data_IF_283097655036
#
_entry.id   IF_283097655036
#
_cell.length_a   1.000
_cell.length_b   1.000
_cell.length_c   1.000
_cell.angle_alpha   90.00
_cell.angle_beta   90.00
_cell.angle_gamma   90.00
#
_symmetry.space_group_name_H-M   'P 1'
#
loop_
_entity.id
_entity.type
_entity.pdbx_description
1 polymer ?
#
# COMPACT_ATOMS: atom_id res chain seq x y z
N UNK A 1 21.07 17.82 4.00
CA UNK A 1 19.96 18.27 3.26
C UNK A 1 18.19 17.81 4.11
N UNK A 2 17.87 18.76 4.37
CA UNK A 2 16.60 18.54 5.45
C UNK A 2 15.25 17.89 5.07
N UNK A 3 14.73 16.80 5.20
CA UNK A 3 13.28 15.99 4.86
C UNK A 3 12.19 16.48 4.77
N UNK A 4 12.52 18.33 4.42
CA UNK A 4 11.73 19.16 3.82
C UNK A 4 11.38 19.37 2.56
N UNK A 5 12.71 19.39 1.73
CA UNK A 5 13.00 19.77 0.46
C UNK A 5 12.34 19.14 -0.70
N UNK A 6 11.60 17.76 -0.25
CA UNK A 6 11.32 16.88 -1.23
C UNK A 6 9.74 17.17 -1.31
N UNK A 7 8.62 17.79 -0.46
CA UNK A 7 7.49 17.66 -0.70
C UNK A 7 7.21 18.64 -1.54
N UNK A 8 8.29 19.85 -2.00
CA UNK A 8 7.80 20.88 -3.15
C UNK A 8 7.59 20.34 -4.47
N UNK A 9 8.38 18.50 -4.58
CA UNK A 9 8.48 18.01 -5.60
C UNK A 9 6.92 17.56 -6.75
N UNK A 10 6.62 17.10 -5.41
CA UNK A 10 4.72 16.93 -6.15
C UNK A 10 3.71 17.87 -6.25
N UNK A 11 3.86 18.69 -5.38
CA UNK A 11 2.40 19.44 -5.22
C UNK A 11 2.07 20.31 -6.55
N UNK A 12 3.23 20.98 -7.83
CA UNK A 12 2.73 21.29 -8.71
C UNK A 12 1.68 20.20 -9.91
N UNK A 13 2.61 19.12 -9.32
CA UNK A 13 1.41 17.91 -10.38
C UNK A 13 0.58 17.30 -9.94
N UNK A 14 0.25 17.71 -8.43
CA UNK A 14 -0.65 17.22 -7.64
C UNK A 14 -2.38 18.55 -8.31
N UNK A 15 -1.82 19.66 -8.26
CA UNK A 15 -2.69 20.47 -8.84
C UNK A 15 -3.15 20.93 -10.00
N UNK A 16 -2.11 20.10 -11.02
CA UNK A 16 -2.11 19.98 -12.13
C UNK A 16 -3.40 18.79 -12.87
N UNK A 17 -2.64 17.63 -11.66
CA UNK A 17 -3.48 17.11 -12.08
C UNK A 17 -5.03 16.19 -11.30
N UNK A 18 -5.47 16.88 -10.23
CA UNK A 18 -6.72 16.82 -9.10
C UNK A 18 -7.37 18.64 -10.00
N UNK A 19 -8.39 18.64 -11.01
CA UNK A 19 -8.98 18.87 -11.38
C UNK A 19 -10.89 18.44 -11.87
N UNK A 20 -11.72 19.32 -11.66
CA UNK A 20 -13.13 19.02 -11.82
C UNK A 20 -13.10 18.19 -13.18
N UNK A 21 -12.81 17.97 -14.05
CA UNK A 21 -12.42 17.74 -15.59
C UNK A 21 -11.87 16.09 -15.37
N UNK A 22 -10.43 16.35 -14.82
CA UNK A 22 -9.72 15.20 -14.40
C UNK A 22 -10.06 14.04 -13.22
N UNK A 23 -11.41 14.48 -12.24
CA UNK A 23 -11.78 13.64 -11.50
C UNK A 23 -12.98 13.33 -12.10
N UNK A 24 -13.85 14.24 -12.66
CA UNK A 24 -15.05 13.70 -13.27
C UNK A 24 -15.46 13.98 -14.44
N UNK A 25 -14.73 14.28 -15.66
CA UNK A 25 -15.00 14.57 -16.98
C UNK A 25 -15.31 13.66 -17.61
N UNK A 26 -16.06 13.32 -18.54
CA UNK A 26 -15.91 12.62 -19.84
C UNK A 26 -14.97 12.11 -20.23
N UNK A 27 -13.32 12.79 -20.49
CA UNK A 27 -12.45 12.70 -20.85
C UNK A 27 -10.90 12.33 -20.29
N UNK A 28 -11.48 11.71 -19.06
CA UNK A 28 -10.76 12.06 -17.99
C UNK A 28 -8.97 11.61 -18.39
N UNK A 29 -9.09 10.02 -19.18
CA UNK A 29 -7.80 9.62 -19.36
C UNK A 29 -7.34 10.14 -20.27
N UNK A 30 -7.80 11.58 -21.38
CA UNK A 30 -7.29 11.70 -22.53
C UNK A 30 -6.81 12.91 -21.99
N UNK A 31 -7.39 13.62 -20.99
CA UNK A 31 -6.56 15.05 -20.46
C UNK A 31 -5.74 14.51 -19.68
N UNK A 32 -5.81 13.27 -19.16
CA UNK A 32 -4.28 13.19 -18.00
C UNK A 32 -3.62 12.53 -18.78
N UNK A 33 -3.22 11.99 -20.27
CA UNK A 33 -2.53 11.73 -20.72
C UNK A 33 -1.87 13.42 -21.54
N UNK A 34 -2.92 14.04 -21.72
CA UNK A 34 -2.30 15.56 -22.28
C UNK A 34 -1.49 16.27 -21.18
N UNK A 35 -1.53 16.17 -19.96
CA UNK A 35 -1.08 16.64 -18.98
C UNK A 35 0.20 16.09 -18.63
N UNK A 36 0.50 14.47 -18.84
CA UNK A 36 1.75 13.92 -18.89
C UNK A 36 3.07 14.14 -19.97
N UNK A 37 2.32 14.11 -21.45
CA UNK A 37 2.92 14.58 -22.32
C UNK A 37 3.68 15.91 -21.90
N UNK A 38 2.43 16.98 -21.92
CA UNK A 38 2.91 18.57 -21.50
C UNK A 38 3.74 18.64 -20.19
N UNK A 39 4.12 17.95 -19.07
CA UNK A 39 4.76 18.53 -18.17
C UNK A 39 6.29 17.15 -18.52
N UNK A 40 6.13 16.31 -19.05
CA UNK A 40 7.64 15.26 -19.33
C UNK A 40 7.92 15.15 -20.30
N UNK A 41 7.55 15.57 -21.64
CA UNK A 41 7.72 15.54 -23.19
C UNK A 41 8.21 14.56 -24.02
N UNK A 42 7.55 13.47 -23.06
CA UNK A 42 7.03 11.91 -23.80
C UNK A 42 6.31 12.12 -24.56
N UNK A 43 6.39 11.26 -25.75
CA UNK A 43 5.86 10.71 -26.60
C UNK A 43 3.78 10.66 -25.81
N UNK A 44 3.59 10.56 -26.85
CA UNK A 44 1.45 10.33 -26.65
C UNK A 44 1.84 9.03 -26.19
N UNK A 45 2.18 7.73 -27.07
CA UNK A 45 2.19 6.44 -26.59
C UNK A 45 2.76 6.23 -25.83
N UNK A 46 3.87 6.39 -25.17
CA UNK A 46 4.18 6.26 -23.71
C UNK A 46 3.19 7.18 -22.40
N UNK A 47 2.88 8.00 -22.99
CA UNK A 47 1.99 8.88 -21.76
C UNK A 47 0.75 8.00 -21.67
N UNK A 48 0.16 7.33 -23.08
CA UNK A 48 -0.62 6.58 -23.07
C UNK A 48 -0.75 5.35 -22.02
N UNK A 49 0.63 4.51 -21.98
CA UNK A 49 0.75 3.54 -21.61
C UNK A 49 1.06 3.78 -20.06
N UNK A 50 1.62 4.96 -19.23
CA UNK A 50 1.63 5.22 -18.11
C UNK A 50 0.07 5.39 -17.49
N UNK A 51 -0.49 5.98 -18.33
CA UNK A 51 -2.11 6.54 -17.47
C UNK A 51 -2.91 5.23 -17.63
N UNK A 52 -2.59 4.00 -18.56
CA UNK A 52 -3.41 3.25 -18.68
C UNK A 52 -2.97 2.21 -17.51
N UNK A 53 -1.66 1.82 -17.51
CA UNK A 53 -1.27 0.88 -16.61
C UNK A 53 -1.98 1.17 -15.05
N UNK A 54 -1.89 3.11 -14.73
CA UNK A 54 -2.34 3.51 -13.46
C UNK A 54 -3.43 3.32 -13.27
N UNK A 55 -4.20 3.68 -14.40
CA UNK A 55 -5.83 3.10 -14.16
C UNK A 55 -6.49 1.71 -14.12
N UNK A 56 -5.67 0.95 -14.94
CA UNK A 56 -6.13 -0.28 -14.49
C UNK A 56 -5.70 -0.94 -13.57
N UNK A 57 -4.59 -0.93 -12.99
CA UNK A 57 -4.04 -1.39 -11.32
C UNK A 57 -5.24 -0.78 -10.14
N UNK A 58 -5.43 0.54 -10.55
CA UNK A 58 -6.33 0.97 -9.65
C UNK A 58 -7.79 0.32 -9.61
N UNK A 59 -8.25 0.45 -10.70
CA UNK A 59 -9.75 -0.22 -11.51
C UNK A 59 -9.57 -1.93 -10.96
N UNK A 60 -8.37 -2.19 -11.24
CA UNK A 60 -8.29 -3.82 -10.95
C UNK A 60 -8.74 -3.99 -9.11
N UNK A 61 -7.92 -3.21 -8.66
CA UNK A 61 -7.47 -3.36 -7.04
C UNK A 61 -9.16 -2.91 -6.12
N UNK A 62 -10.05 -1.99 -7.23
CA UNK A 62 -11.52 -1.55 -6.44
C UNK A 62 -12.42 -2.77 -7.11
N UNK A 63 -12.28 -3.11 -7.98
CA UNK A 63 -12.55 -4.72 -8.71
C UNK A 63 -12.96 -5.34 -7.64
N UNK A 64 -11.75 -5.67 -7.53
CA UNK A 64 -11.11 -7.01 -6.71
C UNK A 64 -11.54 -7.04 -5.44
N UNK A 65 -11.83 -5.60 -4.34
CA UNK A 65 -11.99 -5.34 -3.45
C UNK A 65 -13.29 -5.19 -3.11
N UNK A 66 -14.28 -5.24 -4.25
CA UNK A 66 -15.21 -5.42 -4.53
C UNK A 66 -15.92 -6.52 -4.24
N UNK A 67 -15.26 -7.67 -5.07
CA UNK A 67 -15.67 -9.07 -4.92
C UNK A 67 -15.37 -9.76 -3.78
N UNK A 68 -14.00 -9.03 -2.99
CA UNK A 68 -14.41 -9.51 -1.58
C UNK A 68 -15.20 -9.45 -0.63
N UNK A 69 -16.01 -7.82 -0.50
CA UNK A 69 -17.26 -7.47 0.04
C UNK A 69 -18.33 -8.36 -0.45
N UNK A 70 -18.47 -8.47 -1.58
CA UNK A 70 -19.72 -9.48 -2.13
C UNK A 70 -19.04 -10.77 -1.16
N UNK A 71 -18.05 -11.63 -1.30
CA UNK A 71 -18.05 -12.83 -0.56
C UNK A 71 -18.09 -12.54 0.89
N UNK A 72 -17.73 -11.84 1.56
CA UNK A 72 -17.94 -10.99 2.84
C UNK A 72 -19.59 -11.26 3.35
N UNK A 73 -20.33 -10.61 2.32
CA UNK A 73 -21.63 -10.57 2.90
C UNK A 73 -22.48 -11.77 2.46
N UNK A 74 -21.61 -12.86 1.96
CA UNK A 74 -22.13 -14.40 1.96
C UNK A 74 -21.41 -14.89 3.37
N UNK A 75 -21.10 -14.68 4.64
CA UNK A 75 -21.15 -15.08 5.59
C UNK A 75 -19.82 -16.38 5.73
N UNK A 76 -18.57 -15.47 4.64
CA UNK A 76 -17.70 -16.02 4.37
C UNK A 76 -16.45 -15.42 4.55
N UNK A 77 -15.51 -15.58 4.91
CA UNK A 77 -13.99 -15.28 5.25
C UNK A 77 -12.88 -14.49 4.11
N UNK A 78 -11.82 -13.40 4.42
CA UNK A 78 -11.24 -12.71 4.10
C UNK A 78 -10.10 -13.79 3.60
N UNK A 79 -10.04 -15.07 4.52
CA UNK A 79 -8.86 -16.09 4.56
C UNK A 79 -9.33 -17.09 3.12
N UNK A 80 -10.62 -17.23 3.80
CA UNK A 80 -11.20 -18.51 2.83
C UNK A 80 -11.42 -17.51 0.92
N UNK A 81 -11.68 -16.19 1.24
CA UNK A 81 -11.40 -15.66 -0.30
C UNK A 81 -10.18 -15.59 -1.04
N UNK A 82 -8.72 -15.03 0.06
CA UNK A 82 -7.68 -15.17 -0.74
C UNK A 82 -7.36 -16.44 -0.51
N UNK A 83 -7.74 -17.32 -0.21
CA UNK A 83 -7.00 -18.87 -0.63
C UNK A 83 -7.83 -19.31 -1.75
N UNK A 84 -8.61 -18.97 -2.40
CA UNK A 84 -9.69 -18.92 -3.40
C UNK A 84 -9.10 -18.17 -4.78
N UNK A 85 -8.73 -16.82 -4.33
CA UNK A 85 -7.97 -16.05 -5.25
C UNK A 85 -6.63 -16.73 -5.67
N UNK A 86 -6.05 -16.98 -4.41
CA UNK A 86 -4.55 -17.50 -5.21
C UNK A 86 -4.47 -18.76 -5.92
N UNK A 87 -5.18 -19.73 -5.72
CA UNK A 87 -5.73 -20.44 -6.39
C UNK A 87 -6.11 -20.60 -7.56
N UNK A 88 -6.39 -19.29 -7.95
CA UNK A 88 -7.10 -18.77 -9.21
C UNK A 88 -6.10 -18.79 -10.24
N UNK A 89 -5.09 -17.89 -9.20
CA UNK A 89 -3.96 -17.26 -9.88
C UNK A 89 -3.12 -18.76 -10.21
N UNK A 90 -2.75 -19.12 -9.56
CA UNK A 90 -2.00 -20.96 -9.25
C UNK A 90 -2.22 -21.92 -10.82
N UNK A 91 -3.89 -22.17 -10.93
CA UNK A 91 -4.42 -22.67 -11.82
C UNK A 91 -4.17 -22.21 -13.19
N UNK A 92 -4.56 -20.55 -13.28
CA UNK A 92 -4.20 -19.73 -14.48
C UNK A 92 -2.67 -20.08 -15.02
N UNK A 93 -1.94 -20.19 -14.28
CA UNK A 93 -0.34 -20.33 -14.43
C UNK A 93 0.07 -21.47 -14.52
N UNK A 94 -0.85 -22.43 -14.16
CA UNK A 94 -0.61 -23.99 -13.93
C UNK A 94 -0.06 -24.82 -15.72
N UNK A 95 0.57 -24.07 -16.84
CA UNK A 95 1.11 -25.00 -18.06
C UNK A 95 1.72 -25.49 -17.73
N UNK A 96 3.03 -25.15 -16.71
CA UNK A 96 4.02 -25.21 -17.37
C UNK A 96 4.99 -26.01 -15.84
N UNK A 97 4.26 -26.91 -14.96
CA UNK A 97 4.86 -27.24 -13.71
C UNK A 97 5.52 -26.22 -12.96
N UNK A 98 4.75 -25.29 -12.52
CA UNK A 98 4.89 -23.70 -12.11
C UNK A 98 4.64 -24.06 -10.34
N UNK A 99 5.53 -23.68 -9.71
CA UNK A 99 5.42 -23.37 -8.03
C UNK A 99 4.16 -22.47 -7.48
N UNK A 100 3.77 -22.74 -7.03
CA UNK A 100 2.62 -22.42 -6.42
C UNK A 100 3.16 -20.72 -5.84
N UNK A 101 2.11 -19.66 -5.66
CA UNK A 101 2.81 -18.38 -5.77
C UNK A 101 2.80 -18.31 -4.72
N UNK A 102 1.55 -18.60 -3.51
CA UNK A 102 1.57 -18.46 -2.38
C UNK A 102 2.76 -18.39 -1.02
N UNK A 103 4.32 -19.08 -1.52
CA UNK A 103 5.10 -18.74 -0.55
C UNK A 103 6.15 -17.19 -1.25
N UNK A 104 6.13 -17.34 -2.32
CA UNK A 104 7.05 -16.04 -2.90
C UNK A 104 5.95 -14.85 -2.27
N UNK A 105 4.77 -14.70 -2.22
CA UNK A 105 4.11 -13.23 -1.72
C UNK A 105 4.63 -13.60 -0.28
N UNK A 106 4.43 -14.89 0.54
CA UNK A 106 4.48 -14.56 1.96
C UNK A 106 6.19 -14.04 2.41
N UNK A 107 7.38 -14.52 1.42
CA UNK A 107 8.62 -14.11 1.47
C UNK A 107 8.88 -12.55 1.37
N UNK A 108 7.94 -12.18 0.28
CA UNK A 108 8.13 -10.86 -0.28
C UNK A 108 7.40 -9.32 1.04
N UNK A 109 6.50 -10.37 2.19
CA UNK A 109 6.17 -9.77 2.84
C UNK A 109 7.25 -10.13 4.11
N UNK A 110 7.75 -11.13 4.50
CA UNK A 110 8.80 -11.38 5.65
C UNK A 110 10.26 -10.34 5.35
N UNK A 111 10.15 -10.33 3.69
CA UNK A 111 11.33 -9.20 3.44
C UNK A 111 11.16 -7.65 3.71
N UNK A 112 9.65 -7.26 3.28
CA UNK A 112 9.69 -6.21 3.40
C UNK A 112 9.08 -5.62 5.10
N UNK A 113 8.46 -6.92 5.96
CA UNK A 113 8.61 -6.67 7.00
C UNK A 113 9.67 -6.43 8.22
N UNK A 114 10.74 -6.91 7.86
CA UNK A 114 12.31 -7.03 8.24
C UNK A 114 12.87 -6.27 8.04
N UNK A 115 12.60 -5.70 7.08
CA UNK A 115 13.37 -4.16 6.18
C UNK A 115 12.35 -2.67 6.82
N UNK A 116 11.05 -2.89 7.24
CA UNK A 116 10.60 -1.47 7.94
C UNK A 116 11.01 -1.43 9.47
N UNK A 117 10.84 -2.94 9.85
CA UNK A 117 11.12 -3.22 11.51
C UNK A 117 12.55 -2.66 11.28
N UNK A 118 13.54 -2.87 10.90
CA UNK A 118 15.14 -2.56 10.84
C UNK A 118 14.86 -1.23 10.59
N UNK A 119 14.27 -0.35 9.69
CA UNK A 119 13.72 1.11 9.84
C UNK A 119 13.92 2.10 10.93
N UNK A 120 12.88 1.07 11.50
CA UNK A 120 12.15 1.48 12.71
C UNK A 120 13.26 1.21 14.10
N UNK A 121 13.72 0.62 14.11
CA UNK A 121 14.77 -0.04 15.37
C UNK A 121 15.72 0.33 15.11
N UNK A 122 16.51 1.30 14.62
CA UNK A 122 18.09 2.34 14.47
C UNK A 122 18.36 3.11 15.61
N UNK A 123 17.45 3.03 16.71
CA UNK A 123 17.27 3.81 18.00
C UNK A 123 18.19 3.63 18.80
N UNK A 124 18.75 2.05 18.48
CA UNK A 124 20.27 1.65 19.65
C UNK A 124 20.68 0.14 18.59
N UNK A 125 21.73 0.31 19.33
CA UNK A 125 22.75 -0.62 18.05
C UNK A 125 22.49 -2.58 18.64
N UNK A 126 21.34 -2.42 18.47
CA UNK A 126 20.23 -3.91 18.95
C UNK A 126 20.33 -4.68 17.55
N UNK A 127 20.56 -6.03 17.60
CA UNK A 127 20.41 -6.51 16.44
C UNK A 127 19.15 -6.88 16.41
N UNK A 128 18.09 -6.57 15.15
CA UNK A 128 17.01 -6.51 15.14
C UNK A 128 16.42 -7.95 14.48
N UNK A 129 15.12 -8.90 15.16
CA UNK A 129 15.24 -10.36 14.69
C UNK A 129 14.53 -9.97 13.22
N UNK A 130 15.04 -10.81 12.46
CA UNK A 130 14.26 -11.43 11.23
C UNK A 130 12.86 -11.88 11.46
N UNK A 131 12.45 -11.35 10.50
CA UNK A 131 10.71 -11.49 10.76
C UNK A 131 10.88 -12.88 9.95
N UNK A 132 10.49 -14.08 10.46
CA UNK A 132 10.13 -15.55 9.54
C UNK A 132 9.28 -16.09 9.91
N UNK A 133 8.11 -16.14 9.03
CA UNK A 133 6.59 -17.21 9.14
C UNK A 133 6.85 -18.40 8.58
N UNK A 134 8.34 -18.41 8.83
CA UNK A 134 8.92 -20.04 7.99
C UNK A 134 7.97 -21.31 9.06
N UNK A 135 7.73 -20.71 10.57
CA UNK A 135 7.53 -21.84 11.44
C UNK A 135 5.99 -22.40 11.32
N UNK A 136 5.36 -21.89 10.28
CA UNK A 136 3.98 -22.54 10.25
C UNK A 136 4.54 -23.99 8.79
N UNK A 137 5.26 -24.92 9.76
CA UNK A 137 5.79 -26.06 8.87
C UNK A 137 4.51 -26.37 7.87
N UNK A 138 4.62 -26.50 6.34
CA UNK A 138 3.96 -28.12 5.68
C UNK A 138 3.59 -28.74 6.39
N UNK A 139 2.26 -29.43 6.64
CA UNK A 139 1.84 -30.16 7.27
C UNK A 139 2.03 -31.79 6.16
N UNK A 140 3.01 -31.61 5.45
CA UNK A 140 2.93 -32.82 4.80
C UNK A 140 2.05 -32.70 3.23
N UNK A 141 1.39 -34.11 2.85
CA UNK A 141 0.55 -34.64 1.73
C UNK A 141 -0.58 -34.18 1.51
N UNK A 142 -0.84 -32.66 2.79
CA UNK A 142 -2.16 -31.97 2.51
C UNK A 142 -2.34 -30.73 2.29
N UNK A 143 -2.32 -30.72 0.93
CA UNK A 143 -2.25 -29.38 -0.08
C UNK A 143 -3.01 -28.23 0.50
N UNK A 144 -4.42 -28.77 0.97
CA UNK A 144 -5.51 -27.66 1.23
C UNK A 144 -5.47 -27.17 2.56
N UNK A 145 -4.54 -27.93 3.40
CA UNK A 145 -4.83 -27.60 4.42
C UNK A 145 -3.06 -26.97 4.73
N UNK A 146 -2.46 -27.01 4.30
CA UNK A 146 -1.20 -26.25 4.00
C UNK A 146 -1.63 -24.96 3.55
N UNK A 147 -2.72 -24.46 2.56
CA UNK A 147 -3.00 -23.76 1.87
C UNK A 147 -4.01 -22.73 2.27
N UNK A 148 -4.59 -23.44 3.49
CA UNK A 148 -5.11 -22.39 4.10
C UNK A 148 -4.79 -22.03 5.08
N UNK A 149 -3.75 -22.73 5.71
CA UNK A 149 -2.90 -22.23 7.12
C UNK A 149 -1.50 -21.27 6.31
N UNK A 150 -0.81 -21.58 4.87
CA UNK A 150 -0.55 -20.10 4.51
C UNK A 150 -1.33 -18.71 4.19
N UNK A 151 -2.05 -19.41 4.07
CA UNK A 151 -3.21 -17.80 3.90
C UNK A 151 -3.63 -17.11 5.11
N UNK A 152 -3.85 -17.93 6.03
CA UNK A 152 -3.97 -17.44 7.58
C UNK A 152 -2.38 -16.73 7.94
N UNK A 153 -1.61 -17.33 7.58
CA UNK A 153 0.11 -16.81 7.95
C UNK A 153 0.26 -15.42 6.45
N UNK A 154 -0.30 -15.19 5.72
CA UNK A 154 -0.10 -14.35 4.54
C UNK A 154 -1.07 -13.08 5.02
N UNK A 155 -2.35 -13.03 5.69
CA UNK A 155 -3.00 -12.38 6.54
C UNK A 155 -2.42 -12.09 7.57
N UNK A 156 -1.46 -12.46 8.31
CA UNK A 156 -0.62 -12.13 9.33
C UNK A 156 0.03 -11.46 8.97
N UNK A 157 0.64 -11.40 7.95
CA UNK A 157 2.18 -10.80 7.22
C UNK A 157 1.84 -9.85 6.68
N UNK A 158 0.35 -9.56 6.46
CA UNK A 158 -0.59 -8.36 5.53
C UNK A 158 -0.66 -7.27 6.95
N UNK A 159 -1.14 -8.08 7.94
CA UNK A 159 -1.11 -7.24 9.11
C UNK A 159 -0.14 -6.83 9.86
N UNK A 160 1.20 -7.45 9.82
CA UNK A 160 2.40 -6.96 10.37
C UNK A 160 2.92 -5.76 9.45
N UNK A 161 3.05 -5.81 8.28
CA UNK A 161 3.17 -4.39 7.37
C UNK A 161 2.17 -3.31 7.56
N UNK A 162 0.78 -3.75 8.17
CA UNK A 162 0.24 -2.74 8.24
C UNK A 162 0.63 -2.29 9.52
N UNK A 163 1.19 -2.94 10.62
CA UNK A 163 1.63 -2.49 12.15
C UNK A 163 3.20 -2.07 11.98
N UNK A 164 4.01 -2.02 10.88
CA UNK A 164 5.43 -1.88 10.93
C UNK A 164 5.80 -0.60 9.93
N UNK A 165 4.74 -0.89 8.84
CA UNK A 165 4.65 0.56 7.93
C UNK A 165 4.15 1.43 8.76
N UNK A 166 4.68 2.60 9.65
CA UNK A 166 4.32 3.60 10.52
C UNK A 166 3.58 4.18 9.69
N UNK A 167 2.37 4.38 9.35
CA UNK A 167 1.83 5.88 9.02
C UNK A 167 2.78 6.85 9.49
N UNK A 168 3.47 6.99 8.66
CA UNK A 168 5.13 7.88 8.96
C UNK A 168 4.83 9.44 8.92
N UNK A 169 3.44 9.56 9.56
CA UNK A 169 3.19 10.94 10.50
C UNK A 169 2.92 10.80 11.51
N UNK A 170 3.72 9.74 12.22
CA UNK A 170 4.17 9.25 13.81
C UNK A 170 4.98 10.50 14.68
N UNK A 171 5.47 11.63 13.83
CA UNK A 171 6.74 12.31 14.45
C UNK A 171 6.90 13.83 13.67
N UNK A 172 6.02 13.86 12.64
CA UNK A 172 5.99 15.42 11.73
C UNK A 172 4.91 16.19 12.02
N UNK A 173 5.12 16.81 13.69
CA UNK A 173 3.89 17.87 14.36
C UNK A 173 4.38 19.40 13.08
N UNK A 174 4.97 18.90 12.05
CA UNK A 174 5.26 19.99 10.47
C UNK A 174 4.49 19.03 9.68
N UNK A 175 3.74 18.36 9.75
CA UNK A 175 2.55 18.22 8.71
C UNK A 175 2.11 19.57 8.07
N UNK A 176 1.91 20.57 8.94
CA UNK A 176 1.47 22.16 8.77
C UNK A 176 2.80 22.67 9.11
N UNK A 177 3.12 23.56 8.13
CA UNK A 177 3.93 24.70 8.52
C UNK A 177 4.11 25.70 7.69
N UNK A 178 2.74 25.45 6.41
CA UNK A 178 2.70 26.81 5.43
C UNK A 178 1.21 26.81 4.88
N UNK A 179 0.63 27.91 4.92
CA UNK A 179 -0.49 28.33 4.57
C UNK A 179 -0.73 27.72 3.24
N UNK A 180 -0.24 26.80 2.70
CA UNK A 180 -0.51 26.74 0.94
C UNK A 180 -2.35 26.97 0.85
N UNK A 181 -2.77 27.05 -0.64
CA UNK A 181 -3.74 27.57 -0.75
C UNK A 181 -3.97 25.48 -0.83
N UNK A 182 -5.71 25.88 -0.45
CA UNK A 182 -6.50 24.93 -0.11
C UNK A 182 -6.67 23.92 -1.49
N UNK A 183 -7.02 22.66 -1.63
CA UNK A 183 -7.59 22.61 -2.99
C UNK A 183 -8.99 21.81 -2.58
N UNK A 184 -10.17 22.28 -3.00
CA UNK A 184 -11.71 22.22 -2.36
C UNK A 184 -11.66 20.42 -3.21
N UNK A 185 -11.12 19.91 -4.16
CA UNK A 185 -11.50 18.44 -4.35
C UNK A 185 -10.55 17.35 -3.27
N UNK A 186 -9.32 17.69 -2.92
CA UNK A 186 -8.59 16.73 -1.65
C UNK A 186 -9.46 17.18 -0.63
N UNK A 187 -10.37 18.62 -0.30
CA UNK A 187 -11.23 18.15 1.01
C UNK A 187 -12.06 17.17 0.46
N UNK A 188 -13.03 17.34 -0.11
CA UNK A 188 -13.84 16.69 -0.85
C UNK A 188 -13.42 15.11 -0.92
N UNK A 189 -12.67 14.82 -1.45
CA UNK A 189 -12.04 13.26 -1.24
C UNK A 189 -12.02 12.53 -0.08
N UNK A 190 -11.79 13.50 0.76
CA UNK A 190 -11.22 13.07 2.50
C UNK A 190 -12.92 13.28 3.38
N UNK A 191 -13.46 14.30 2.69
CA UNK A 191 -14.90 14.18 3.18
C UNK A 191 -16.05 13.22 2.86
N UNK A 192 -16.04 12.97 1.58
CA UNK A 192 -16.75 11.73 1.01
C UNK A 192 -16.83 10.53 1.62
N UNK A 193 -17.46 9.43 1.64
CA UNK A 193 -17.73 8.46 2.09
C UNK A 193 -16.44 7.29 1.65
N UNK A 194 -15.98 6.58 2.03
CA UNK A 194 -15.12 4.96 2.03
C UNK A 194 -15.81 4.27 0.24
N UNK A 195 -14.95 4.41 -0.49
CA UNK A 195 -15.28 3.51 -2.04
C UNK A 195 -15.94 4.35 -2.56
N UNK A 196 -16.36 5.78 -2.54
CA UNK A 196 -17.16 6.46 -3.40
C UNK A 196 -16.32 7.22 -4.57
N UNK A 197 -17.32 6.99 -5.50
CA UNK A 197 -16.21 7.32 -7.27
C UNK A 197 -15.04 8.07 -7.39
N UNK A 198 -15.14 9.21 -6.06
CA UNK A 198 -14.41 10.53 -5.79
C UNK A 198 -12.80 9.37 -6.12
N UNK A 199 -12.75 8.60 -5.09
CA UNK A 199 -11.63 8.09 -4.09
C UNK A 199 -10.78 7.26 -5.61
N UNK A 200 -11.00 6.76 -6.51
CA UNK A 200 -10.73 5.86 -7.49
C UNK A 200 -10.35 7.11 -8.16
N UNK A 201 -10.92 8.15 -8.76
CA UNK A 201 -10.70 9.17 -9.52
C UNK A 201 -9.13 9.88 -9.24
N UNK A 202 -9.23 10.35 -7.92
CA UNK A 202 -8.52 10.97 -6.99
C UNK A 202 -6.93 10.58 -6.85
N UNK A 203 -7.03 9.00 -6.63
CA UNK A 203 -5.80 8.01 -6.76
C UNK A 203 -4.97 8.17 -7.50
N UNK A 204 -5.94 8.29 -9.05
CA UNK A 204 -5.63 7.52 -10.62
C UNK A 204 -4.62 9.36 -10.96
N UNK A 205 -5.52 10.76 -10.38
CA UNK A 205 -4.40 11.79 -10.53
C UNK A 205 -3.34 11.87 -9.78
N UNK A 206 -3.18 11.65 -8.07
CA UNK A 206 -2.48 11.59 -7.62
C UNK A 206 -0.92 10.36 -7.91
N UNK A 207 -1.81 9.25 -8.63
CA UNK A 207 -0.78 8.62 -9.08
C UNK A 207 0.01 8.86 -10.60
N UNK A 208 -0.64 9.68 -11.31
CA UNK A 208 -0.41 10.02 -12.14
C UNK A 208 0.64 11.61 -12.28
N UNK A 209 0.44 12.27 -11.09
CA UNK A 209 1.62 13.27 -10.35
C UNK A 209 2.81 12.88 -10.30
N UNK A 210 2.84 11.53 -9.39
CA UNK A 210 3.57 10.84 -8.78
C UNK A 210 5.10 9.99 -10.42
N UNK A 211 3.86 10.32 -11.04
CA UNK A 211 4.77 9.02 -12.27
C UNK A 211 5.28 10.54 -12.77
N UNK A 212 4.74 11.56 -13.49
CA UNK A 212 5.15 12.85 -13.86
C UNK A 212 6.87 13.07 -12.96
N UNK A 213 6.81 13.47 -11.62
CA UNK A 213 7.34 13.03 -11.13
C UNK A 213 8.74 12.33 -10.97
N UNK A 214 8.44 11.31 -11.04
CA UNK A 214 9.66 10.41 -11.38
C UNK A 214 9.72 10.49 -13.10
N UNK A 215 9.24 10.65 -14.13
CA UNK A 215 9.74 10.81 -15.66
C UNK A 215 10.46 11.99 -15.24
N UNK A 216 10.35 13.05 -14.68
CA UNK A 216 11.28 14.31 -14.40
C UNK A 216 12.42 14.07 -13.67
N UNK A 217 12.55 13.13 -13.23
CA UNK A 217 13.72 12.54 -12.15
C UNK A 217 14.32 13.43 -10.77
N UNK A 218 12.24 13.62 -10.42
CA UNK A 218 11.94 14.20 -9.28
C UNK A 218 12.12 13.92 -7.97
N UNK A 219 12.01 12.47 -8.21
CA UNK A 219 11.83 11.68 -6.63
C UNK A 219 13.43 11.43 -6.55
N UNK A 220 13.17 10.45 -5.72
CA UNK A 220 14.85 10.18 -4.78
C UNK A 220 15.24 9.04 -5.58
N UNK A 221 16.41 8.80 -5.88
CA UNK A 221 17.17 7.36 -7.03
C UNK A 221 16.17 6.65 -6.38
N UNK A 222 16.34 5.82 -5.24
CA UNK A 222 15.84 4.70 -5.05
C UNK A 222 13.85 4.29 -5.22
N UNK A 223 13.13 5.81 -5.51
CA UNK A 223 12.14 5.82 -6.20
C UNK A 223 12.04 5.76 -7.69
N UNK A 224 13.05 6.15 -8.18
CA UNK A 224 12.89 6.72 -9.49
C UNK A 224 12.78 5.17 -10.53
N UNK A 225 13.06 3.90 -9.91
CA UNK A 225 13.24 2.63 -10.19
C UNK A 225 11.65 2.16 -9.93
N UNK A 226 11.17 2.85 -9.55
CA UNK A 226 9.41 2.28 -9.43
C UNK A 226 8.61 2.63 -10.51
N UNK A 227 7.77 1.27 -10.88
CA UNK A 227 7.21 0.95 -12.09
C UNK A 227 5.21 1.61 -11.87
N UNK A 228 4.80 1.93 -12.84
CA UNK A 228 3.62 2.31 -12.80
C UNK A 228 2.55 1.97 -12.07
N UNK A 229 2.40 0.78 -12.00
CA UNK A 229 1.28 -0.30 -11.32
C UNK A 229 2.18 -0.45 -10.23
N UNK A 230 3.11 -0.28 -9.35
CA UNK A 230 3.76 -0.21 -7.96
C UNK A 230 3.41 1.33 -7.44
N UNK A 231 3.94 2.31 -8.61
CA UNK A 231 3.17 3.77 -7.99
C UNK A 231 1.73 3.58 -7.91
N UNK A 232 0.69 3.06 -9.07
CA UNK A 232 -0.26 2.85 -8.30
C UNK A 232 -0.98 2.29 -7.45
N UNK A 233 -0.53 1.45 -6.89
CA UNK A 233 -0.64 0.05 -5.58
C UNK A 233 -0.10 1.28 -4.40
N UNK A 234 1.36 1.73 -4.59
CA UNK A 234 1.36 2.57 -3.48
C UNK A 234 0.81 3.38 -2.87
N UNK A 235 0.32 4.23 -3.95
CA UNK A 235 -0.69 5.58 -3.87
C UNK A 235 -1.98 4.91 -3.79
N UNK A 236 -2.65 4.17 -4.26
CA UNK A 236 -3.77 3.39 -3.77
C UNK A 236 -3.95 2.98 -1.87
N UNK A 237 -3.37 2.55 -1.66
CA UNK A 237 -2.79 2.08 -0.50
C UNK A 237 -2.71 3.18 0.51
N UNK A 238 -1.91 3.79 0.33
CA UNK A 238 -1.83 5.32 0.96
C UNK A 238 -2.33 6.03 1.15
N UNK A 239 -3.22 6.14 -0.36
CA UNK A 239 -4.44 7.39 0.15
C UNK A 239 -5.84 6.92 1.34
N UNK A 240 -5.95 5.43 0.30
CA UNK A 240 -6.85 4.98 1.18
C UNK A 240 -6.43 4.87 3.07
N UNK A 241 -5.13 4.60 3.28
CA UNK A 241 -4.69 4.74 4.69
C UNK A 241 -4.95 5.84 5.48
N UNK A 242 -4.83 6.79 4.66
CA UNK A 242 -4.94 8.20 5.72
C UNK A 242 -6.33 8.99 5.20
N UNK A 243 -7.66 8.31 4.41
CA UNK A 243 -8.94 8.50 4.38
C UNK A 243 -9.44 7.97 5.82
N UNK A 244 -9.01 6.30 5.87
CA UNK A 244 -9.42 5.60 6.98
C UNK A 244 -9.13 6.10 8.06
N UNK A 245 -7.82 6.91 8.46
CA UNK A 245 -7.63 7.17 9.50
C UNK A 245 -8.47 8.79 9.88
N UNK A 246 -8.54 9.44 8.66
CA UNK A 246 -9.46 10.88 8.86
C UNK A 246 -10.81 10.42 8.79
N UNK A 247 -11.33 9.20 8.42
CA UNK A 247 -12.84 9.36 8.94
C UNK A 247 -12.97 8.25 10.49
N UNK A 248 -11.34 7.73 11.50
CA UNK A 248 -11.23 7.30 12.57
C UNK A 248 -11.16 8.60 13.26
N UNK A 249 -10.78 9.95 13.02
CA UNK A 249 -10.12 10.86 13.34
C UNK A 249 -11.75 11.48 13.69
N UNK A 250 -12.54 11.62 12.67
CA UNK A 250 -13.65 12.16 12.68
C UNK A 250 -14.95 11.11 13.80
N UNK A 251 -14.27 10.28 13.86
CA UNK A 251 -15.64 9.34 14.84
C UNK A 251 -16.79 8.72 13.71
N UNK A 252 -16.43 9.27 12.48
CA UNK A 252 -17.06 8.27 11.57
C UNK A 252 -16.93 6.60 11.12
N UNK A 253 -15.91 6.09 12.05
CA UNK A 253 -15.71 5.10 11.70
C UNK A 253 -14.57 4.14 13.27
N UNK A 254 -15.02 3.28 13.80
CA UNK A 254 -14.67 2.60 14.70
C UNK A 254 -13.14 1.82 14.39
N UNK A 255 -12.54 2.21 15.47
CA UNK A 255 -10.58 1.31 15.06
C UNK A 255 -10.82 -0.26 14.53
N UNK A 256 -11.93 -1.09 15.10
CA UNK A 256 -12.00 -2.67 14.72
C UNK A 256 -12.36 -2.50 12.96
N UNK A 257 -13.62 -1.64 12.71
CA UNK A 257 -13.75 -1.31 11.07
C UNK A 257 -12.27 -1.24 10.68
N UNK A 258 -12.16 0.25 10.69
CA UNK A 258 -10.88 0.38 10.06
C UNK A 258 -9.86 -0.79 9.81
N UNK A 259 -9.38 -1.79 10.67
CA UNK A 259 -8.17 -2.50 11.06
C UNK A 259 -9.21 -3.78 9.79
N UNK A 260 -10.23 -3.82 9.93
CA UNK A 260 -10.97 -5.28 8.98
C UNK A 260 -10.90 -4.27 7.29
N UNK A 261 -11.39 -2.72 7.08
CA UNK A 261 -11.07 -2.09 6.13
C UNK A 261 -10.06 -2.77 5.60
N UNK A 262 -9.07 -2.08 6.03
CA UNK A 262 -6.68 -1.70 5.72
C UNK A 262 -7.16 -3.58 5.08
N UNK A 263 -7.22 -4.21 5.93
CA UNK A 263 -6.76 -5.66 5.88
C UNK A 263 -7.24 -5.97 4.37
N UNK A 264 -8.91 -5.45 4.38
CA UNK A 264 -8.72 -6.06 3.22
C UNK A 264 -8.50 -5.87 2.23
N UNK A 265 -8.27 -4.58 2.33
CA UNK A 265 -7.75 -3.38 0.58
C UNK A 265 -6.68 -3.64 0.63
N UNK A 266 -5.66 -4.29 1.37
CA UNK A 266 -4.07 -4.63 1.15
C UNK A 266 -4.47 -6.25 0.68
N UNK A 267 -4.99 -6.73 1.30
CA UNK A 267 -5.08 -8.42 0.63
C UNK A 267 -5.71 -8.22 -0.92
N UNK A 268 -6.75 -7.24 -1.44
CA UNK A 268 -6.83 -7.10 -2.71
C UNK A 268 -6.07 -6.70 -3.71
N UNK A 269 -5.24 -5.66 -3.31
CA UNK A 269 -4.06 -5.35 -3.68
C UNK A 269 -3.16 -6.40 -3.65
N UNK A 270 -3.12 -6.77 -2.74
CA UNK A 270 -1.74 -8.16 -3.28
C UNK A 270 -2.11 -8.70 -4.43
N UNK A 271 -3.30 -9.35 -4.50
CA UNK A 271 -4.07 -10.40 -5.84
C UNK A 271 -3.91 -9.53 -6.69
N UNK A 272 -4.13 -8.29 -6.97
CA UNK A 272 -3.61 -7.66 -8.60
C UNK A 272 -2.55 -7.93 -8.68
N UNK A 273 -1.33 -7.14 -8.07
CA UNK A 273 -0.04 -7.07 -7.90
C UNK A 273 0.14 -8.27 -8.41
N UNK A 274 -0.07 -9.75 -7.75
CA UNK A 274 0.65 -11.00 -7.94
C UNK A 274 -0.18 -11.34 -9.40
N UNK A 275 -1.30 -11.68 -9.57
CA UNK A 275 -2.14 -11.25 -10.97
C UNK A 275 -1.60 -11.01 -12.07
N UNK A 276 -0.84 -9.20 -12.02
CA UNK A 276 -0.16 -8.48 -13.12
C UNK A 276 0.76 -9.09 -13.53
N UNK A 277 1.82 -9.49 -12.13
CA UNK A 277 3.49 -10.13 -12.10
C UNK A 277 3.06 -11.33 -12.79
N UNK A 278 2.15 -12.14 -12.45
CA UNK A 278 2.14 -13.63 -13.15
C UNK A 278 2.10 -13.20 -14.77
N UNK A 279 1.06 -12.58 -15.14
CA UNK A 279 0.99 -11.96 -16.14
C UNK A 279 2.24 -11.44 -16.82
N UNK A 280 2.79 -10.60 -16.89
CA UNK A 280 4.42 -10.47 -16.31
C UNK A 280 5.56 -11.39 -17.07
N UNK A 281 5.32 -12.31 -16.14
CA UNK A 281 6.36 -13.49 -16.64
C UNK A 281 5.46 -14.55 -16.73
N UNK A 282 4.75 -14.89 -17.70
CA UNK A 282 4.00 -16.00 -18.33
C UNK A 282 4.74 -16.26 -19.31
N UNK A 283 5.31 -15.87 -20.10
CA UNK A 283 5.84 -16.08 -21.05
C UNK A 283 7.52 -16.73 -20.90
N UNK A 284 8.15 -17.14 -20.00
CA UNK A 284 9.70 -17.31 -20.22
C UNK A 284 10.67 -17.75 -19.21
N UNK A 285 9.77 -17.93 -17.65
CA UNK A 285 10.48 -18.06 -16.67
C UNK A 285 10.52 -18.67 -15.59
N UNK A 286 9.91 -19.64 -15.58
CA UNK A 286 9.95 -20.72 -14.22
C UNK A 286 10.20 -20.51 -13.27
N UNK A 287 11.40 -20.94 -12.07
CA UNK A 287 11.63 -20.76 -10.84
C UNK A 287 12.32 -18.96 -10.79
N UNK A 288 12.57 -18.87 -11.94
CA UNK A 288 12.11 -16.76 -11.36
C UNK A 288 11.06 -15.91 -11.61
N UNK A 289 10.40 -16.80 -12.31
CA UNK A 289 8.78 -16.22 -11.76
C UNK A 289 8.50 -16.05 -10.22
N UNK A 290 8.71 -17.16 -9.26
CA UNK A 290 8.50 -16.69 -8.20
C UNK A 290 9.61 -15.68 -7.24
N UNK A 291 10.85 -15.09 -7.46
CA UNK A 291 11.40 -14.16 -7.42
C UNK A 291 11.29 -12.89 -7.75
N UNK A 292 10.69 -12.85 -9.16
CA UNK A 292 9.72 -11.52 -9.82
C UNK A 292 8.61 -11.33 -8.74
N UNK A 293 7.68 -12.21 -8.52
CA UNK A 293 6.87 -11.97 -7.62
C UNK A 293 7.10 -11.76 -6.23
N UNK A 294 8.23 -12.53 -5.73
CA UNK A 294 8.82 -11.74 -4.13
C UNK A 294 9.15 -10.60 -4.06
N UNK A 295 10.04 -10.26 -5.24
CA UNK A 295 9.89 -8.63 -5.79
C UNK A 295 9.37 -7.46 -5.52
N UNK A 296 8.43 -7.84 -6.53
CA UNK A 296 7.34 -7.05 -6.37
C UNK A 296 6.13 -6.51 -4.93
N UNK A 297 6.13 -7.67 -4.54
CA UNK A 297 5.95 -7.41 -3.24
C UNK A 297 6.49 -6.60 -2.46
N UNK A 298 7.74 -7.10 -2.24
CA UNK A 298 8.98 -6.45 -1.30
C UNK A 298 9.00 -4.86 -1.46
N UNK A 299 8.95 -4.82 -3.34
CA UNK A 299 9.04 -3.06 -3.70
C UNK A 299 7.54 -2.11 -3.16
N UNK A 300 6.72 -3.02 -3.18
CA UNK A 300 5.10 -1.86 -2.82
C UNK A 300 4.85 -2.19 -1.31
N UNK A 301 5.64 -3.28 -0.45
CA UNK A 301 5.24 -3.38 0.62
C UNK A 301 6.53 -2.63 1.89
N UNK A 302 7.59 -2.44 1.17
CA UNK A 302 8.21 -2.11 1.55
C UNK A 302 9.03 -0.79 1.90
N UNK A 303 10.02 -0.50 2.13
CA UNK A 303 10.49 1.05 2.97
C UNK A 303 10.80 1.77 1.98
N UNK A 304 11.18 1.57 0.87
CA UNK A 304 11.15 2.46 -0.49
C UNK A 304 9.70 3.02 -0.88
N UNK A 305 8.57 2.12 -1.20
CA UNK A 305 7.46 2.57 -1.46
C UNK A 305 7.03 3.25 0.44
N UNK A 306 7.31 3.24 1.40
CA UNK A 306 7.05 4.08 2.72
C UNK A 306 7.69 4.96 2.77
N UNK A 307 8.75 5.93 1.82
CA UNK A 307 9.33 6.80 1.75
C UNK A 307 8.40 7.52 0.52
N UNK A 308 7.91 7.08 -0.83
CA UNK A 308 7.15 7.30 -1.38
C UNK A 308 5.82 7.82 -0.76
N UNK A 309 5.35 6.81 -0.01
CA UNK A 309 3.79 6.97 0.86
C UNK A 309 4.02 8.22 2.10
N UNK A 310 5.49 8.68 2.32
CA UNK A 310 5.45 9.45 3.13
C UNK A 310 5.50 10.97 2.23
N UNK A 311 6.17 10.91 0.75
CA UNK A 311 6.13 12.34 0.68
C UNK A 311 4.29 12.55 -0.18
N UNK A 312 3.89 11.99 -0.43
CA UNK A 312 2.28 11.64 -1.08
C UNK A 312 1.54 12.01 -0.31
N UNK A 313 1.93 11.72 1.13
CA UNK A 313 0.62 11.89 2.16
C UNK A 313 0.81 13.38 2.62
N UNK A 314 2.43 13.86 3.23
CA UNK A 314 2.97 15.17 3.06
C UNK A 314 2.14 16.11 1.87
N UNK A 315 1.81 15.94 1.27
CA UNK A 315 1.70 16.65 -0.60
C UNK A 315 0.14 17.05 -0.61
N UNK A 316 -0.71 15.80 -0.38
CA UNK A 316 -1.55 15.72 -0.41
C UNK A 316 -2.46 16.22 1.27
N UNK A 317 -1.60 15.91 2.13
CA UNK A 317 -2.50 16.47 3.24
C UNK A 317 -2.21 18.02 3.47
N UNK A 318 -1.25 19.17 3.33
CA UNK A 318 -1.03 20.19 2.66
C UNK A 318 -1.67 20.98 1.68
N UNK A 319 -2.19 20.20 0.74
CA UNK A 319 -3.07 20.97 0.00
C UNK A 319 -4.88 20.69 0.25
N UNK A 320 -4.54 19.31 0.97
CA UNK A 320 -6.44 19.14 1.80
C UNK A 320 -7.03 20.31 2.97
N UNK A 321 -5.73 20.71 3.37
CA UNK A 321 -5.99 22.07 4.63
C UNK A 321 -5.29 21.33 5.86
N UNK A 322 -5.25 22.06 6.87
CA UNK A 322 -4.82 21.84 8.06
C UNK A 322 -6.05 21.03 9.15
N UNK A 323 -7.15 21.23 8.55
CA UNK A 323 -8.19 20.76 9.63
C UNK A 323 -8.05 19.33 9.27
N UNK A 324 -8.30 19.21 7.46
CA UNK A 324 -7.56 17.25 7.55
C UNK A 324 -6.87 17.00 7.77
N UNK A 325 -5.67 17.35 7.88
CA UNK A 325 -4.27 17.31 8.57
C UNK A 325 -4.85 16.72 9.85
N UNK A 326 -5.25 17.46 10.60
CA UNK A 326 -4.97 17.91 12.06
C UNK A 326 -6.03 16.23 12.68
N UNK A 327 -6.68 16.23 11.69
CA UNK A 327 -8.20 14.98 12.19
C UNK A 327 -7.28 13.72 11.69
N UNK A 328 -7.38 13.61 10.62
CA UNK A 328 -6.16 12.72 9.91
C UNK A 328 -5.04 12.06 10.42
N UNK A 329 -4.17 13.16 11.70
CA UNK A 329 -3.31 12.92 12.44
C UNK A 329 -4.34 12.00 13.42
N UNK A 330 -5.01 12.70 14.25
CA UNK A 330 -5.65 11.68 15.70
C UNK A 330 -5.88 10.70 15.12
N UNK A 331 -6.70 9.91 13.78
CA UNK A 331 -7.04 8.99 13.45
C UNK A 331 -6.17 7.68 13.64
N UNK A 332 -4.67 8.37 12.82
CA UNK A 332 -3.74 7.78 12.41
C UNK A 332 -3.17 7.38 13.97
N UNK A 333 -3.04 8.19 14.98
CA UNK A 333 -2.32 7.97 16.90
C UNK A 333 -3.42 6.58 16.94
N UNK A 334 -4.85 7.16 17.16
CA UNK A 334 -5.77 6.15 17.72
C UNK A 334 -5.66 4.53 16.69
N UNK A 335 -5.47 4.74 15.72
CA UNK A 335 -5.19 3.28 15.45
C UNK A 335 -4.19 2.73 15.33
N UNK A 336 -3.04 3.34 15.68
CA UNK A 336 -1.73 3.03 15.65
C UNK A 336 -1.93 2.80 16.93
N UNK A 337 -2.21 3.46 18.12
CA UNK A 337 -2.22 3.15 19.59
C UNK A 337 -3.18 1.42 19.86
N UNK A 338 -4.49 1.40 18.92
CA UNK A 338 -5.25 0.04 19.19
C UNK A 338 -4.37 -0.62 18.68
N UNK A 339 -3.89 -0.70 17.19
CA UNK A 339 -2.68 -1.48 16.86
C UNK A 339 -1.72 -1.85 17.58
N UNK A 340 -1.57 -1.08 18.54
CA UNK A 340 0.19 -1.60 19.48
C UNK A 340 -0.49 -2.54 20.36
N UNK A 341 -2.43 -2.25 21.05
CA UNK A 341 -2.85 -3.40 21.88
C UNK A 341 -3.44 -4.75 21.25
N UNK A 342 -3.85 -4.37 19.93
CA UNK A 342 -4.08 -5.70 19.31
C UNK A 342 -3.33 -6.32 18.78
N UNK A 343 -2.13 -6.29 18.55
CA UNK A 343 -0.89 -6.48 18.15
C UNK A 343 -0.66 -8.01 19.23
N UNK A 344 -0.86 -9.40 18.95
CA UNK A 344 -0.48 -10.51 19.61
C UNK A 344 0.96 -10.38 18.80
N UNK A 345 1.10 -9.69 17.65
CA UNK A 345 2.68 -9.94 17.28
C UNK A 345 3.91 -9.45 17.72
N UNK A 346 4.02 -8.31 18.09
CA UNK A 346 5.27 -8.32 18.92
C UNK A 346 5.08 -9.10 20.19
N UNK A 347 4.23 -9.99 20.40
CA UNK A 347 3.52 -10.94 22.03
C UNK A 347 4.52 -11.41 21.81
N UNK A 348 5.44 -12.79 21.51
CA UNK A 348 6.44 -13.05 21.39
C UNK A 348 7.88 -12.41 21.35
N UNK A 349 8.07 -11.43 20.94
CA UNK A 349 9.23 -10.61 20.94
C UNK A 349 9.27 -9.35 22.02
N UNK A 350 8.06 -9.06 22.58
CA UNK A 350 8.36 -8.48 24.18
C UNK A 350 8.36 -9.12 25.27
N UNK A 351 7.88 -10.22 25.38
CA UNK A 351 7.75 -11.47 25.93
C UNK A 351 9.29 -11.67 26.39
N UNK A 352 9.67 -11.96 25.27
CA UNK A 352 10.96 -12.58 25.12
C UNK A 352 12.16 -10.79 25.54
N UNK A 353 11.81 -9.79 25.45
CA UNK A 353 11.85 -8.40 25.73
C UNK A 353 11.56 -8.26 27.25
N UNK A 354 10.60 -8.46 27.26
CA UNK A 354 10.23 -8.45 29.65
C UNK A 354 10.93 -9.60 29.70
N UNK A 355 11.11 -10.47 29.64
CA UNK A 355 12.25 -11.84 30.07
C UNK A 355 13.31 -11.57 30.87
N UNK A 356 13.83 -11.01 29.22
CA UNK A 356 15.40 -10.02 29.61
C UNK A 356 15.58 -8.82 30.38
N UNK A 357 14.45 -8.04 30.29
CA UNK A 357 14.71 -6.92 31.55
C UNK A 357 14.64 -7.26 33.29
N UNK A 358 13.62 -8.53 33.28
CA UNK A 358 13.63 -9.17 34.47
C UNK A 358 15.00 -9.63 34.92
N UNK A 359 15.95 -10.71 34.10
CA UNK A 359 17.30 -10.97 34.31
C UNK A 359 18.40 -9.71 34.13
N UNK A 360 18.09 -8.44 34.36
CA UNK A 360 19.50 -7.71 34.30
C UNK A 360 19.31 -6.98 35.70
N UNK A 361 18.26 -7.11 36.15
CA UNK A 361 17.83 -6.41 37.55
C UNK A 361 17.92 -6.66 38.60
N UNK A 362 18.03 -8.15 39.19
CA UNK A 362 17.29 -9.04 39.96
C UNK A 362 18.94 -9.48 40.25
#
# INVERSE_FOLDING_TARGET
MDALEYCENLTPYIERTITPETLTGLNTLERLTGIVVEETGINRETANRIVNTIFDTINETDATYQDLKAFKVQGRTTNEWLHRKLNEIDSSFAHEGMISVTPYVLDGFADSNTALLSAISKHDGEQIPHISYADHKSLGLYEDLNAKQYVKTLTEAVMDNLFLSPFKCRQDKTLISKKTKEYPLLKQYFESPLDSPIDSSTKKAISIAVAIAREKKQLPLPMQSISDDEIASIVDMNLTKIKTAYKVGKKEMSLFDAVDYLIDRIVSSTVVLVKQECKRVSEELGEKAGEYIKNKVRKVFGETAAGLAKQVTKAVIAKAGETIGNIAGKGIEYIGEGLKKTGHFIRDGWENFKAGWHRFFA
#
